data_IF_786373629093
#
_entry.id   IF_786373629093
#
_cell.length_a   1.000
_cell.length_b   1.000
_cell.length_c   1.000
_cell.angle_alpha   90.00
_cell.angle_beta   90.00
_cell.angle_gamma   90.00
#
_symmetry.space_group_name_H-M   'P 1'
#
loop_
_entity.id
_entity.type
_entity.pdbx_description
1 polymer ?
#
# COMPACT_ATOMS: atom_id res chain seq x y z
N UNK A 1 -18.39 -11.88 -1.89
CA UNK A 1 -18.04 -11.68 -0.98
C UNK A 1 -17.84 -11.57 -0.41
N UNK A 2 -17.64 -10.80 -0.02
CA UNK A 2 -17.05 -10.65 0.83
C UNK A 2 -17.81 -10.40 1.00
N UNK A 3 -17.96 -10.55 1.86
CA UNK A 3 -18.33 -10.67 2.63
C UNK A 3 -18.35 -10.15 3.09
N UNK A 4 -18.67 -10.23 3.40
CA UNK A 4 -18.67 -9.89 3.97
C UNK A 4 -18.24 -9.42 4.50
N UNK A 5 -18.20 -8.71 4.26
CA UNK A 5 -17.39 -8.70 5.08
C UNK A 5 -17.58 -8.32 4.56
N UNK A 6 -17.03 -7.93 5.16
CA UNK A 6 -15.92 -8.02 5.71
C UNK A 6 -15.93 -8.41 5.77
N UNK A 7 -15.86 -8.47 5.74
CA UNK A 7 -15.40 -9.02 6.57
C UNK A 7 -14.31 -9.00 6.31
N UNK A 8 -14.57 -9.22 5.86
CA UNK A 8 -13.42 -8.93 5.34
C UNK A 8 -12.54 -8.81 5.65
N UNK A 9 -12.84 -8.91 6.28
CA UNK A 9 -11.10 -8.22 6.29
C UNK A 9 -10.82 -8.42 7.02
N UNK A 10 -10.45 -9.63 7.28
CA UNK A 10 -9.80 -9.70 7.93
C UNK A 10 -9.28 -10.47 8.35
N UNK A 11 -9.36 -11.07 8.31
CA UNK A 11 -9.05 -11.40 9.45
C UNK A 11 -7.98 -12.85 9.17
N UNK A 12 -7.27 -12.90 9.87
CA UNK A 12 -6.69 -13.89 9.39
C UNK A 12 -5.50 -13.55 7.98
N UNK A 13 -5.92 -12.90 7.50
CA UNK A 13 -4.86 -12.58 6.15
C UNK A 13 -3.95 -12.26 6.50
N UNK A 14 -2.97 -13.02 5.63
CA UNK A 14 -1.34 -12.16 4.83
C UNK A 14 -0.90 -11.84 4.01
N UNK A 15 -0.43 -10.80 3.89
CA UNK A 15 0.05 -10.33 2.77
C UNK A 15 1.49 -10.25 2.84
N UNK A 16 2.30 -11.58 1.56
CA UNK A 16 2.92 -12.25 1.37
C UNK A 16 4.16 -11.06 0.60
N UNK A 17 5.22 -10.57 0.95
CA UNK A 17 5.97 -9.62 -0.05
C UNK A 17 7.59 -10.46 -0.13
N UNK A 18 7.83 -10.28 -1.45
CA UNK A 18 9.34 -11.27 -1.66
C UNK A 18 10.13 -10.35 -1.04
N UNK A 19 11.61 -10.89 -0.66
CA UNK A 19 12.53 -9.95 -0.09
C UNK A 19 12.90 -8.84 -0.84
N UNK A 20 12.80 -9.13 -2.13
CA UNK A 20 13.49 -7.67 -2.87
C UNK A 20 12.27 -6.59 -3.23
N UNK A 21 11.20 -6.71 -2.99
CA UNK A 21 9.97 -6.27 -3.00
C UNK A 21 9.80 -5.30 -1.85
N UNK A 22 10.14 -5.74 -0.36
CA UNK A 22 10.15 -5.22 0.77
C UNK A 22 11.18 -4.59 0.83
N UNK A 23 11.88 -4.52 0.58
CA UNK A 23 13.61 -3.67 0.40
C UNK A 23 13.57 -2.57 -0.57
N UNK A 24 13.06 -2.35 -1.77
CA UNK A 24 12.27 -1.70 -2.69
C UNK A 24 11.50 -0.88 -1.96
N UNK A 25 10.16 -1.39 -1.42
CA UNK A 25 9.55 -0.10 -0.85
C UNK A 25 10.26 0.58 0.27
N UNK A 26 10.72 -0.53 1.10
CA UNK A 26 12.03 0.96 2.08
C UNK A 26 12.62 1.75 2.12
N UNK A 27 13.29 1.00 0.64
CA UNK A 27 14.55 1.92 0.05
C UNK A 27 13.38 3.10 -0.92
N UNK A 28 12.39 3.07 -1.36
CA UNK A 28 11.96 4.34 -1.65
C UNK A 28 11.16 5.30 -0.65
N UNK A 29 10.49 4.88 0.25
CA UNK A 29 10.35 5.29 1.01
C UNK A 29 11.87 6.66 1.84
N UNK A 30 12.32 5.88 2.17
CA UNK A 30 13.86 6.54 2.21
C UNK A 30 13.92 7.73 1.34
N UNK A 31 14.03 7.73 0.31
CA UNK A 31 14.49 7.89 -1.09
C UNK A 31 13.51 9.59 -1.20
N UNK A 32 12.22 9.29 -0.34
CA UNK A 32 11.32 10.24 -0.62
C UNK A 32 11.77 11.26 0.20
N UNK A 33 12.09 11.34 1.18
CA UNK A 33 12.10 12.11 2.21
C UNK A 33 13.08 13.43 1.78
N UNK A 34 12.22 14.59 2.18
CA UNK A 34 11.20 15.12 3.29
C UNK A 34 10.13 14.45 3.18
N UNK A 35 9.65 14.37 2.15
CA UNK A 35 8.07 14.16 1.96
C UNK A 35 7.98 12.73 1.76
N UNK A 36 6.56 12.39 1.95
CA UNK A 36 5.78 11.06 1.95
C UNK A 36 6.28 10.62 0.60
N UNK A 37 6.37 9.17 0.08
CA UNK A 37 6.54 8.62 -0.38
C UNK A 37 5.03 7.69 -1.10
N UNK A 38 4.90 7.30 -2.00
CA UNK A 38 3.99 6.42 -2.10
C UNK A 38 4.27 5.70 -3.42
N UNK A 39 3.53 4.74 -3.87
CA UNK A 39 3.91 3.74 -5.01
C UNK A 39 2.17 2.53 -4.50
N UNK A 40 2.43 1.81 -6.28
CA UNK A 40 1.26 0.56 -6.25
C UNK A 40 2.34 -0.80 -5.94
N UNK A 41 1.71 -1.57 -5.40
CA UNK A 41 1.79 -3.21 -5.51
C UNK A 41 1.26 -3.90 -6.65
N UNK A 42 1.71 -5.29 -7.10
CA UNK A 42 1.20 -6.27 -7.61
C UNK A 42 1.57 -7.31 -7.31
N UNK A 43 0.52 -8.23 -7.41
CA UNK A 43 0.57 -10.23 -7.33
C UNK A 43 -0.14 -10.69 -8.65
N UNK A 44 0.04 -12.12 -9.20
CA UNK A 44 -0.61 -12.81 -9.41
C UNK A 44 -2.23 -12.83 -9.61
N UNK A 45 -2.57 -12.68 -10.47
CA UNK A 45 -3.82 -12.50 -9.89
C UNK A 45 -4.90 -13.81 -9.13
N UNK A 46 -5.47 -13.04 -8.02
CA UNK A 46 -5.99 -14.26 -7.20
C UNK A 46 -5.18 -13.99 -6.15
N UNK A 47 -3.55 -13.86 -5.87
CA UNK A 47 -2.77 -13.78 -5.39
C UNK A 47 -2.62 -12.80 -4.37
N UNK A 48 -2.18 -13.11 -3.08
CA UNK A 48 -2.08 -12.06 -1.88
C UNK A 48 0.14 -12.13 -1.69
N UNK A 49 0.64 -12.81 -2.85
CA UNK A 49 1.76 -12.76 -2.89
C UNK A 49 2.53 -11.69 -4.00
N UNK A 50 2.87 -10.78 -3.29
CA UNK A 50 3.28 -9.72 -4.14
C UNK A 50 5.00 -9.50 -4.48
N UNK A 51 5.34 -9.80 -5.79
CA UNK A 51 6.43 -9.84 -6.65
C UNK A 51 6.78 -8.36 -7.57
N UNK A 52 6.12 -7.57 -7.41
CA UNK A 52 6.11 -6.58 -8.14
C UNK A 52 5.62 -4.86 -7.34
N UNK A 53 6.78 -4.11 -7.26
CA UNK A 53 6.61 -3.12 -6.61
C UNK A 53 6.80 -1.90 -8.01
N UNK A 54 5.94 -1.29 -8.42
CA UNK A 54 6.16 0.31 -9.12
C UNK A 54 6.18 1.50 -7.94
N UNK A 55 7.49 2.04 -7.72
CA UNK A 55 7.46 3.37 -7.58
C UNK A 55 6.78 4.54 -8.01
N UNK A 56 6.11 5.35 -7.00
CA UNK A 56 5.45 6.54 -7.91
C UNK A 56 6.02 7.41 -7.37
N UNK A 57 6.13 9.06 -7.88
CA UNK A 57 6.03 10.17 -7.39
C UNK A 57 4.96 10.39 -6.41
N UNK A 58 5.18 11.36 -5.63
CA UNK A 58 4.27 11.74 -4.92
C UNK A 58 3.64 13.37 -5.17
N UNK A 59 2.18 13.30 -5.96
CA UNK A 59 1.94 14.44 -6.66
C UNK A 59 1.84 15.78 -5.91
N UNK A 60 1.61 15.45 -4.27
CA UNK A 60 1.15 16.35 -3.45
C UNK A 60 2.70 17.09 -3.06
N UNK A 61 3.14 16.45 -3.03
CA UNK A 61 5.22 16.74 -2.54
C UNK A 61 4.81 16.82 -1.20
N UNK A 62 4.49 16.26 -0.66
CA UNK A 62 3.92 16.69 1.02
C UNK A 62 4.47 15.52 2.23
N UNK A 63 5.35 16.50 3.12
CA UNK A 63 5.76 15.61 4.44
C UNK A 63 4.31 15.09 5.30
N UNK A 64 3.34 15.17 4.54
CA UNK A 64 2.18 14.94 5.34
C UNK A 64 1.25 14.50 4.75
N UNK A 65 1.15 14.13 3.66
CA UNK A 65 -0.11 13.48 2.42
C UNK A 65 0.38 12.77 1.40
N UNK A 66 0.26 11.98 0.80
CA UNK A 66 0.17 11.63 -0.91
C UNK A 66 -0.92 11.76 -1.34
N UNK A 67 -0.54 11.88 -2.76
CA UNK A 67 -1.57 11.96 -3.70
C UNK A 67 -0.79 11.40 -5.33
N UNK A 68 -1.56 10.24 -5.54
CA UNK A 68 -0.68 9.43 -6.79
C UNK A 68 -1.12 9.95 -7.87
N UNK A 69 -0.46 10.79 -8.96
CA UNK A 69 -0.73 11.11 -10.24
C UNK A 69 -1.77 10.43 -11.39
N UNK A 70 -2.88 10.60 -11.55
CA UNK A 70 -3.80 10.06 -12.18
C UNK A 70 -2.80 9.30 -13.62
N UNK A 71 -2.06 10.12 -14.78
CA UNK A 71 -1.46 9.65 -15.49
C UNK A 71 -0.47 8.82 -15.76
N UNK A 72 0.13 8.81 -14.28
CA UNK A 72 1.33 7.84 -14.15
C UNK A 72 0.66 6.80 -13.37
N UNK A 73 -0.68 6.87 -12.71
CA UNK A 73 -1.80 5.19 -12.24
C UNK A 73 -1.94 5.11 -13.62
N UNK A 74 -2.30 5.50 -14.73
CA UNK A 74 -2.67 4.87 -15.36
C UNK A 74 -1.54 4.02 -16.40
N UNK A 75 -0.29 4.66 -16.20
CA UNK A 75 0.87 3.62 -16.59
C UNK A 75 1.23 2.73 -15.80
N UNK A 76 0.82 2.67 -15.05
CA UNK A 76 1.08 1.45 -13.97
C UNK A 76 0.27 0.42 -14.18
N UNK A 77 -0.93 1.32 -14.18
CA UNK A 77 -2.06 0.06 -14.65
C UNK A 77 -1.74 -0.51 -16.07
N UNK A 78 -1.14 -0.13 -16.78
CA UNK A 78 -0.89 -0.37 -18.58
C UNK A 78 0.38 -1.83 -17.86
N UNK A 79 1.01 -0.77 -17.51
CA UNK A 79 2.23 -2.47 -17.14
C UNK A 79 1.58 -3.44 -16.70
N UNK A 80 0.83 -3.11 -15.64
CA UNK A 80 0.51 -4.45 -15.01
C UNK A 80 -0.27 -5.67 -15.41
N UNK A 81 -1.31 -4.73 -16.43
CA UNK A 81 -2.34 -5.63 -17.61
C UNK A 81 -1.31 -6.15 -18.24
N UNK A 82 -0.19 -5.79 -19.40
CA UNK A 82 0.42 -6.18 -20.16
C UNK A 82 1.27 -7.55 -19.52
N UNK A 83 1.96 -7.39 -18.53
CA UNK A 83 2.34 -8.45 -17.27
C UNK A 83 1.45 -9.47 -17.02
N UNK A 84 0.33 -9.29 -17.37
CA UNK A 84 -0.81 -10.52 -16.59
C UNK A 84 -1.12 -10.33 -15.19
N UNK A 85 -0.24 -9.23 -14.23
CA UNK A 85 -0.68 -9.44 -13.10
C UNK A 85 -1.84 -8.47 -12.49
N UNK A 86 -1.98 -8.01 -11.35
CA UNK A 86 -3.10 -7.15 -10.43
C UNK A 86 -2.17 -6.43 -9.47
N UNK A 87 -2.69 -5.57 -9.68
CA UNK A 87 -2.26 -4.33 -8.86
C UNK A 87 -3.20 -4.87 -7.58
N UNK A 88 -2.55 -4.89 -6.24
CA UNK A 88 -3.58 -5.44 -5.15
C UNK A 88 -3.60 -4.19 -4.40
N UNK A 89 -2.67 -3.19 -4.03
CA UNK A 89 -2.71 -2.15 -3.10
C UNK A 89 -1.53 -1.22 -3.51
N UNK A 90 -1.37 -0.35 -2.24
CA UNK A 90 -0.73 1.07 -2.22
C UNK A 90 0.22 0.88 -1.47
N UNK A 91 0.98 1.51 -1.29
CA UNK A 91 1.94 2.13 -0.10
C UNK A 91 2.20 3.30 -0.12
N UNK A 92 2.73 3.84 1.48
CA UNK A 92 3.13 5.53 1.04
C UNK A 92 3.98 5.42 2.76
N UNK A 93 4.49 6.50 3.10
CA UNK A 93 5.31 6.42 4.04
C UNK A 93 4.64 7.57 5.07
N UNK A 94 4.96 7.44 6.14
CA UNK A 94 4.55 8.49 7.29
C UNK A 94 5.53 9.01 8.02
N UNK A 95 6.33 10.42 7.33
CA UNK A 95 7.38 10.56 8.03
C UNK A 95 7.83 11.14 9.42
N UNK A 96 6.73 11.31 10.20
CA UNK A 96 6.81 11.67 11.43
C UNK A 96 5.70 10.80 12.13
N UNK A 97 5.06 10.10 12.05
CA UNK A 97 3.99 9.45 12.56
C UNK A 97 4.03 8.11 12.89
N UNK A 98 3.79 7.40 13.34
CA UNK A 98 3.86 5.77 13.27
C UNK A 98 3.29 4.77 12.25
N UNK A 99 3.12 3.87 11.92
CA UNK A 99 2.78 3.19 11.04
C UNK A 99 1.48 2.52 10.82
N UNK A 100 0.40 3.60 11.00
CA UNK A 100 -1.10 3.30 11.42
C UNK A 100 -2.01 4.74 10.57
N UNK A 101 -2.93 4.17 9.82
CA UNK A 101 -3.40 4.93 8.78
C UNK A 101 -3.98 6.21 9.66
N UNK A 102 -3.61 7.13 8.94
CA UNK A 102 -3.90 8.29 9.45
C UNK A 102 -5.87 8.99 9.05
N UNK A 103 -6.51 9.82 9.69
CA UNK A 103 -7.79 10.24 9.20
C UNK A 103 -7.75 10.67 7.76
N UNK A 104 -6.98 11.36 7.11
CA UNK A 104 -7.16 11.50 5.58
C UNK A 104 -6.92 10.16 4.91
N UNK A 105 -6.36 9.44 5.57
CA UNK A 105 -5.45 7.84 4.86
C UNK A 105 -7.08 6.91 4.68
N UNK A 106 -8.16 7.17 6.05
CA UNK A 106 -9.32 6.48 5.85
C UNK A 106 -9.97 7.06 4.41
N UNK A 107 -9.91 8.24 4.74
CA UNK A 107 -11.23 9.31 3.98
C UNK A 107 -10.90 8.63 2.13
N UNK A 108 -9.30 8.91 2.15
CA UNK A 108 -8.82 8.47 0.59
C UNK A 108 -9.44 6.71 0.21
N UNK A 109 -9.31 6.38 1.33
CA UNK A 109 -9.67 4.91 1.12
C UNK A 109 -10.77 4.54 0.41
N UNK A 110 -12.14 5.34 1.31
CA UNK A 110 -13.53 5.81 1.52
C UNK A 110 -13.40 5.66 0.25
N UNK A 111 -13.08 7.14 -0.73
CA UNK A 111 -13.23 7.13 -2.03
C UNK A 111 -12.20 6.41 -3.16
N UNK A 112 -11.19 5.80 -3.15
CA UNK A 112 -10.58 5.47 -4.15
C UNK A 112 -10.97 3.77 -3.89
N UNK A 113 -11.53 3.28 -2.86
CA UNK A 113 -11.51 1.63 -2.64
C UNK A 113 -12.68 1.45 -1.60
N UNK A 114 -13.75 1.85 -2.12
CA UNK A 114 -14.84 1.85 -1.31
C UNK A 114 -15.29 0.27 -1.21
N UNK A 115 -14.81 -1.03 -1.77
CA UNK A 115 -15.62 -2.18 -1.12
C UNK A 115 -14.17 -2.68 -0.45
N UNK A 116 -13.18 -2.26 -0.25
CA UNK A 116 -11.90 -2.83 0.42
C UNK A 116 -11.01 -4.47 0.03
N UNK A 117 -10.74 -3.80 -1.40
CA UNK A 117 -10.27 -5.08 -2.27
C UNK A 117 -8.62 -4.34 -2.35
N UNK A 118 -8.50 -3.82 -1.47
CA UNK A 118 -6.78 -2.81 -2.02
C UNK A 118 -6.22 -3.24 -0.64
N UNK A 119 -4.43 -3.71 -0.25
CA UNK A 119 -3.78 -4.27 0.94
C UNK A 119 -3.56 -2.21 1.03
N UNK A 120 -3.56 -1.64 2.36
CA UNK A 120 -2.79 -0.63 2.12
C UNK A 120 -1.42 -0.63 3.59
N UNK A 121 -0.04 -0.57 2.45
CA UNK A 121 1.01 -0.83 3.52
C UNK A 121 1.52 0.62 3.81
N UNK A 122 1.81 1.05 4.62
CA UNK A 122 2.36 2.01 5.28
C UNK A 122 4.09 1.78 5.60
N UNK A 123 4.47 2.68 5.92
CA UNK A 123 6.22 2.63 6.14
C UNK A 123 6.60 3.79 6.69
N UNK A 124 6.56 3.44 8.12
CA UNK A 124 6.73 4.70 9.12
C UNK A 124 8.24 4.65 8.91
N UNK A 125 8.96 6.09 9.00
CA UNK A 125 10.43 6.39 8.91
C UNK A 125 10.36 7.57 10.71
N UNK A 126 9.32 7.37 11.29
CA UNK A 126 9.69 8.31 12.56
C UNK A 126 10.57 7.76 13.06
N UNK A 127 11.32 6.61 13.57
CA UNK A 127 12.34 6.11 14.10
C UNK A 127 13.24 5.61 13.40
N UNK A 128 15.04 5.40 13.93
CA UNK A 128 15.85 4.91 13.25
C UNK A 128 15.28 3.71 12.01
N UNK A 129 14.97 2.84 12.52
CA UNK A 129 14.43 1.77 12.07
C UNK A 129 13.15 1.82 11.21
N UNK A 130 13.08 1.84 10.17
CA UNK A 130 11.70 1.74 9.38
C UNK A 130 11.13 0.74 9.52
N UNK A 131 9.81 0.69 10.26
CA UNK A 131 8.54 -0.02 10.39
C UNK A 131 7.95 -0.17 9.25
N UNK A 132 7.28 -1.17 8.63
CA UNK A 132 6.26 -1.58 7.38
C UNK A 132 4.93 -2.51 8.41
N UNK A 133 4.05 -1.95 8.28
CA UNK A 133 2.85 -2.59 8.25
C UNK A 133 1.70 -2.58 7.45
N UNK A 134 1.02 -3.55 7.50
CA UNK A 134 -0.11 -3.72 6.04
C UNK A 134 -2.12 -3.56 6.57
N UNK A 135 -2.49 -2.97 5.93
CA UNK A 135 -3.66 -2.75 6.71
C UNK A 135 -4.65 -3.11 5.53
N UNK A 136 -6.22 -3.36 6.15
CA UNK A 136 -7.36 -3.54 5.05
C UNK A 136 -8.32 -2.11 6.07
N UNK A 137 -9.05 -1.53 4.90
CA UNK A 137 -9.90 -0.65 5.38
C UNK A 137 -10.82 -0.78 4.82
N UNK A 138 -12.13 -0.67 5.13
CA UNK A 138 -13.36 -0.82 5.01
C UNK A 138 -14.22 -0.16 5.32
N UNK A 139 -15.19 0.94 5.33
CA UNK A 139 -15.91 1.40 5.78
C UNK A 139 -15.92 2.21 6.83
N UNK A 140 -14.77 2.72 6.90
CA UNK A 140 -13.92 3.35 8.04
C UNK A 140 -13.72 2.69 9.08
N UNK A 141 -13.40 0.93 8.74
CA UNK A 141 -12.87 0.46 9.60
C UNK A 141 -11.59 -0.30 9.16
N UNK A 142 -10.23 0.19 10.27
CA UNK A 142 -9.34 -0.62 10.01
C UNK A 142 -8.72 -1.95 10.62
N UNK A 143 -8.48 -2.59 10.08
CA UNK A 143 -8.06 -4.07 10.48
C UNK A 143 -6.60 -4.00 9.54
N UNK A 144 -5.30 -4.05 10.77
CA UNK A 144 -4.14 -4.61 10.37
C UNK A 144 -4.21 -6.09 9.87
N UNK A 145 -3.14 -6.39 8.90
CA UNK A 145 -2.97 -7.58 8.87
C UNK A 145 -1.76 -7.94 8.72
N UNK A 146 -1.48 -9.54 8.67
CA UNK A 146 0.05 -9.97 9.43
C UNK A 146 1.11 -9.84 7.41
N UNK A 147 2.13 -9.67 7.57
CA UNK A 147 2.75 -9.12 6.84
C UNK A 147 4.05 -10.19 6.86
N UNK A 148 4.10 -11.51 6.01
CA UNK A 148 5.28 -12.37 5.74
C UNK A 148 6.70 -11.80 4.50
N UNK A 149 7.75 -12.51 4.72
CA UNK A 149 8.42 -12.16 4.40
C UNK A 149 8.73 -13.24 3.43
N UNK A 150 8.71 -13.70 2.21
CA UNK A 150 9.10 -15.08 1.55
C UNK A 150 8.41 -15.23 -0.12
N UNK A 151 8.58 -16.15 -0.32
CA UNK A 151 8.14 -16.41 -2.48
C UNK A 151 9.59 -16.80 -2.64
#
# INVERSE_FOLDING_TARGET
>A
MYPTGGRAATVGGVLVLTPDVREDIVAHALRGLPHEACGLFAADKGSAGVHTFFPMANAAASSEIYRLDGAEMMAVEAKADEADISIIGVMHSHTHTTAYPSPTDVADAATFDPFGAWHYIIVSLKDAVPVLRSYRIVDGQIAEESVAIGG
#
